data_IF_676144591251
#
_entry.id   IF_676144591251
#
_cell.length_a   1.000
_cell.length_b   1.000
_cell.length_c   1.000
_cell.angle_alpha   90.00
_cell.angle_beta   90.00
_cell.angle_gamma   90.00
#
_symmetry.space_group_name_H-M   'P 1'
#
loop_
_entity.id
_entity.type
_entity.pdbx_description
1 polymer ?
#
# COMPACT_ATOMS: atom_id res chain seq x y z
N UNK A 1 10.23 -3.55 -28.03
CA UNK A 1 9.89 -3.98 -26.91
C UNK A 1 8.97 -2.81 -26.29
N UNK A 2 7.99 -3.19 -26.30
CA UNK A 2 6.92 -2.27 -24.77
C UNK A 2 7.14 -2.29 -24.14
N UNK A 3 8.19 -1.74 -23.49
CA UNK A 3 8.21 -1.53 -21.66
C UNK A 3 7.07 -0.50 -21.32
N UNK A 4 7.22 -0.74 -20.02
CA UNK A 4 6.48 -0.20 -19.24
C UNK A 4 7.17 1.05 -18.55
N UNK A 5 6.63 2.13 -17.56
CA UNK A 5 7.13 2.88 -17.05
C UNK A 5 6.57 3.36 -15.76
N UNK A 6 7.33 3.81 -14.63
CA UNK A 6 6.34 4.27 -13.10
C UNK A 6 5.99 5.54 -13.55
N UNK A 7 5.14 5.82 -13.72
CA UNK A 7 4.42 7.55 -14.12
C UNK A 7 4.34 8.20 -12.85
N UNK A 8 4.16 7.57 -11.75
CA UNK A 8 4.01 8.44 -10.33
C UNK A 8 4.24 7.38 -9.16
N UNK A 9 4.70 7.86 -8.03
CA UNK A 9 4.49 6.91 -6.73
C UNK A 9 3.91 7.71 -6.17
N UNK A 10 3.72 7.49 -4.55
CA UNK A 10 3.60 8.62 -3.24
C UNK A 10 3.61 7.11 -1.99
N UNK A 11 3.38 7.12 -0.90
CA UNK A 11 3.47 6.82 -0.01
C UNK A 11 2.71 7.39 1.45
N UNK A 12 2.00 6.71 2.32
CA UNK A 12 1.19 7.24 3.36
C UNK A 12 1.63 6.19 4.79
N UNK A 13 1.96 6.85 6.06
CA UNK A 13 2.33 6.29 7.18
C UNK A 13 1.76 6.93 7.93
N UNK A 14 1.19 6.21 8.92
CA UNK A 14 0.51 6.74 10.46
C UNK A 14 1.10 7.69 10.94
N UNK A 15 1.12 9.02 11.53
CA UNK A 15 1.75 9.75 12.36
C UNK A 15 2.41 9.35 13.71
N UNK A 16 1.36 8.20 14.28
CA UNK A 16 2.18 7.52 15.57
C UNK A 16 3.92 6.96 15.12
N UNK A 17 4.73 7.96 15.80
CA UNK A 17 5.71 7.02 15.74
C UNK A 17 6.04 6.17 16.99
N UNK A 18 6.67 4.69 16.96
CA UNK A 18 7.10 3.84 18.13
C UNK A 18 8.77 3.95 17.74
N UNK A 19 9.15 4.27 19.40
CA UNK A 19 10.52 4.07 19.43
C UNK A 19 10.91 2.53 20.05
N UNK A 20 12.21 2.11 19.57
CA UNK A 20 12.44 1.12 20.16
C UNK A 20 12.89 0.80 21.77
N UNK A 21 13.07 2.41 22.37
CA UNK A 21 12.83 2.63 23.70
C UNK A 21 11.82 2.50 24.42
N UNK A 22 10.35 2.92 23.91
CA UNK A 22 9.12 2.40 23.97
C UNK A 22 8.92 1.27 24.00
N UNK A 23 9.07 0.47 23.34
CA UNK A 23 9.04 -0.98 22.86
C UNK A 23 9.46 -2.05 23.70
N UNK A 24 11.53 -1.60 23.86
CA UNK A 24 12.12 -1.96 25.34
C UNK A 24 11.89 -2.19 26.11
N UNK A 25 10.96 -0.65 26.64
CA UNK A 25 10.65 -0.50 27.48
C UNK A 25 8.99 -1.55 28.31
N UNK A 26 8.18 -1.70 26.82
CA UNK A 26 7.02 -2.36 27.03
C UNK A 26 7.28 -4.02 27.08
N UNK A 27 8.42 -4.51 26.37
CA UNK A 27 8.59 -6.06 26.77
C UNK A 27 9.90 -6.12 27.60
N UNK A 28 10.11 -5.20 28.45
CA UNK A 28 11.37 -5.56 29.52
C UNK A 28 12.63 -5.91 28.80
N UNK A 29 13.07 -5.43 28.40
CA UNK A 29 14.06 -6.00 27.27
C UNK A 29 15.15 -4.64 26.80
N UNK A 30 16.45 -4.54 26.92
CA UNK A 30 17.11 -3.37 26.42
C UNK A 30 16.83 -2.45 25.18
N UNK A 31 16.99 -1.11 24.77
CA UNK A 31 16.92 -0.98 23.81
C UNK A 31 18.04 -1.62 22.59
N UNK A 32 18.87 -1.78 23.05
CA UNK A 32 20.19 -2.09 22.34
C UNK A 32 20.00 -3.69 22.05
N UNK A 33 19.08 -3.86 22.40
CA UNK A 33 18.71 -5.67 21.82
C UNK A 33 17.92 -5.64 20.83
N UNK A 34 16.87 -4.59 20.66
CA UNK A 34 16.21 -4.10 19.36
C UNK A 34 16.99 -3.88 18.18
N UNK A 35 17.87 -2.84 18.53
CA UNK A 35 18.48 -1.92 17.42
C UNK A 35 19.34 -2.78 17.05
N UNK A 36 20.45 -3.59 17.69
CA UNK A 36 21.62 -4.77 17.45
C UNK A 36 21.03 -6.42 16.53
N UNK A 37 19.60 -6.52 16.67
CA UNK A 37 19.23 -7.27 15.47
C UNK A 37 18.38 -7.55 14.67
N UNK A 38 17.81 -6.10 14.87
CA UNK A 38 17.33 -5.71 13.20
C UNK A 38 17.67 -4.67 12.80
N UNK A 39 18.26 -3.28 13.35
CA UNK A 39 18.65 -2.31 12.57
C UNK A 39 17.29 -1.10 13.05
N UNK A 40 16.18 -1.74 13.68
CA UNK A 40 15.09 -0.36 13.69
C UNK A 40 15.86 0.52 14.67
N UNK A 41 15.06 1.34 14.58
CA UNK A 41 15.15 2.63 15.73
C UNK A 41 13.18 2.89 15.89
N UNK A 42 12.99 2.95 15.36
CA UNK A 42 11.67 3.49 15.07
C UNK A 42 10.50 3.05 14.19
N UNK A 43 9.13 2.73 13.96
CA UNK A 43 8.25 2.39 13.24
C UNK A 43 6.46 3.32 13.38
N UNK A 44 6.02 2.83 12.50
CA UNK A 44 5.21 3.34 12.71
C UNK A 44 3.69 2.92 13.10
N UNK A 45 2.66 2.85 13.67
CA UNK A 45 1.67 2.47 14.37
C UNK A 45 0.20 3.24 14.09
N UNK A 46 -0.28 2.47 13.22
CA UNK A 46 -2.08 3.29 13.19
C UNK A 46 -2.78 3.55 14.82
N UNK A 47 -3.19 4.40 14.22
CA UNK A 47 -4.30 5.39 15.53
C UNK A 47 -5.59 4.73 15.37
N UNK A 48 -6.76 4.97 16.26
CA UNK A 48 -7.93 4.34 15.64
C UNK A 48 -8.47 5.25 15.00
N UNK A 49 -9.47 4.48 13.62
CA UNK A 49 -9.49 5.20 12.42
C UNK A 49 -8.62 5.37 11.55
N UNK A 50 -7.26 5.02 11.38
CA UNK A 50 -6.50 4.72 9.83
C UNK A 50 -6.60 2.95 10.06
N UNK A 51 -6.94 2.80 8.71
CA UNK A 51 -7.04 1.51 8.33
C UNK A 51 -6.01 1.34 7.17
N UNK A 52 -6.03 -0.13 6.52
CA UNK A 52 -5.20 -0.57 5.40
C UNK A 52 -5.79 0.15 4.12
N UNK A 53 -7.27 0.68 3.62
CA UNK A 53 -7.73 1.27 2.89
C UNK A 53 -7.79 2.51 2.91
N UNK A 54 -7.01 3.35 3.98
CA UNK A 54 -7.56 4.70 4.23
C UNK A 54 -5.79 5.05 4.09
N UNK A 55 -4.79 4.28 4.18
CA UNK A 55 -3.40 4.25 4.02
C UNK A 55 -2.99 4.12 2.58
N UNK A 56 -4.17 3.15 1.72
CA UNK A 56 -3.80 3.01 0.60
C UNK A 56 -4.49 3.47 -0.26
N UNK A 57 -5.49 4.74 0.09
CA UNK A 57 -5.72 5.51 -0.32
C UNK A 57 -5.08 7.06 -0.71
N UNK A 58 -4.31 7.69 0.63
CA UNK A 58 -3.57 8.46 0.76
C UNK A 58 -2.30 8.07 -0.20
N UNK A 59 -2.10 7.11 0.09
CA UNK A 59 -0.66 6.86 -0.98
C UNK A 59 -1.23 6.58 -2.84
N UNK A 60 -1.89 5.90 -3.06
CA UNK A 60 -3.02 6.23 -3.83
C UNK A 60 -3.19 7.73 -4.97
N UNK A 61 -3.55 8.52 -4.14
CA UNK A 61 -3.71 9.88 -4.20
C UNK A 61 -2.80 10.49 -4.25
N UNK A 62 -1.21 10.21 -4.07
CA UNK A 62 0.09 11.15 -3.93
C UNK A 62 0.91 10.25 -5.37
N UNK A 63 0.49 9.27 -5.58
CA UNK A 63 0.97 8.20 -6.77
C UNK A 63 -0.12 8.95 -7.64
N UNK A 64 -1.07 9.06 -8.26
CA UNK A 64 -2.29 10.12 -8.98
C UNK A 64 -1.31 11.47 -8.92
N UNK A 65 -1.41 11.98 -7.96
CA UNK A 65 -1.02 13.51 -8.15
C UNK A 65 0.27 13.70 -8.76
N UNK A 66 1.41 12.62 -7.95
CA UNK A 66 2.43 12.62 -9.15
C UNK A 66 2.76 12.27 -10.21
N UNK A 67 1.92 11.43 -10.95
CA UNK A 67 1.90 11.38 -12.05
C UNK A 67 1.06 12.03 -12.96
N UNK A 68 0.09 12.97 -12.62
CA UNK A 68 -0.70 14.05 -13.22
C UNK A 68 -1.69 13.43 -13.60
N UNK A 69 -2.61 12.17 -13.05
CA UNK A 69 -3.39 11.72 -13.34
C UNK A 69 -4.62 11.65 -12.30
N UNK A 70 -5.70 10.84 -12.54
CA UNK A 70 -7.28 11.15 -11.32
C UNK A 70 -7.41 9.68 -11.22
N UNK A 71 -7.95 9.06 -10.52
CA UNK A 71 -8.78 7.76 -10.66
C UNK A 71 -9.49 7.43 -11.92
N UNK A 72 -9.78 8.06 -12.95
CA UNK A 72 -10.70 8.21 -14.14
C UNK A 72 -9.63 7.84 -14.98
N UNK A 73 -8.68 7.94 -14.90
CA UNK A 73 -7.63 7.49 -16.19
C UNK A 73 -7.19 5.72 -15.52
N UNK A 74 -7.43 5.06 -14.16
CA UNK A 74 -6.91 4.26 -14.23
C UNK A 74 -7.84 2.84 -14.83
N UNK A 75 -7.34 1.87 -15.58
CA UNK A 75 -7.44 0.88 -16.06
C UNK A 75 -8.05 -0.18 -14.94
N UNK A 76 -7.11 -0.50 -13.72
CA UNK A 76 -7.52 -1.10 -12.86
C UNK A 76 -6.70 -0.83 -11.83
N UNK A 77 -7.26 -0.98 -10.53
CA UNK A 77 -6.31 -0.87 -9.33
C UNK A 77 -6.19 -2.43 -8.99
N UNK A 78 -4.79 -2.43 -7.68
CA UNK A 78 -4.48 -3.64 -7.71
C UNK A 78 -3.96 -2.91 -5.82
N UNK A 79 -4.43 -3.77 -4.78
CA UNK A 79 -4.68 -3.63 -3.52
C UNK A 79 -3.44 -4.84 -3.20
N UNK A 80 -2.30 -4.34 -2.69
CA UNK A 80 -1.31 -5.70 -2.28
C UNK A 80 -1.80 -5.87 -0.65
N UNK A 81 -2.20 -6.53 0.04
CA UNK A 81 -2.54 -6.78 1.60
C UNK A 81 -2.49 -7.74 1.78
N UNK A 82 -1.89 -8.34 3.30
CA UNK A 82 -1.98 -9.47 3.84
C UNK A 82 -2.90 -8.68 5.47
N UNK A 83 -3.13 -7.38 5.62
CA UNK A 83 -4.25 -7.00 6.82
C UNK A 83 -5.37 -6.47 6.14
N UNK A 84 -6.48 -7.28 5.16
CA UNK A 84 -7.63 -6.25 4.71
C UNK A 84 -8.88 -6.26 5.86
N UNK A 85 -9.13 -5.20 5.50
CA UNK A 85 -10.36 -4.49 6.77
C UNK A 85 -11.40 -5.53 7.24
N UNK A 86 -11.52 -6.34 6.51
CA UNK A 86 -12.65 -7.85 6.16
C UNK A 86 -12.15 -8.59 5.41
N UNK A 87 -13.05 -10.12 5.83
CA UNK A 87 -12.73 -11.39 4.67
C UNK A 87 -13.27 -10.61 3.16
N UNK A 88 -14.76 -9.43 3.50
CA UNK A 88 -15.47 -9.73 2.41
C UNK A 88 -16.43 -7.97 2.68
N UNK A 89 -16.63 -7.58 1.31
CA UNK A 89 -15.97 -7.07 0.65
C UNK A 89 -14.41 -6.87 0.42
N UNK A 90 -13.72 -6.69 -0.79
CA UNK A 90 -11.79 -6.80 -0.77
C UNK A 90 -11.56 -4.67 -0.22
N UNK A 91 -10.34 -4.87 0.34
CA UNK A 91 -10.14 -3.67 0.58
C UNK A 91 -9.93 -2.62 -0.62
N UNK A 92 -9.69 -3.19 -1.56
CA UNK A 92 -9.80 -2.29 -3.08
C UNK A 92 -10.81 -1.80 -3.26
N UNK A 93 -12.04 -2.05 -2.61
CA UNK A 93 -13.23 -1.75 -3.46
C UNK A 93 -13.44 -0.37 -2.41
N UNK A 94 -12.96 -0.09 -1.12
CA UNK A 94 -13.22 0.67 -0.55
C UNK A 94 -12.00 1.93 -1.08
N UNK A 95 -11.01 1.46 -1.39
CA UNK A 95 -10.11 2.36 -2.52
C UNK A 95 -10.15 3.03 -3.84
N UNK A 96 -11.01 2.08 -4.59
CA UNK A 96 -11.79 2.53 -5.74
C UNK A 96 -12.48 3.23 -5.46
N UNK A 97 -13.18 3.37 -4.77
CA UNK A 97 -14.58 4.14 -4.25
C UNK A 97 -13.97 5.62 -3.97
N UNK A 98 -13.04 5.40 -3.25
CA UNK A 98 -12.57 7.22 -2.53
C UNK A 98 -11.72 7.75 -3.57
N UNK A 99 -10.94 6.82 -4.20
CA UNK A 99 -10.13 7.41 -5.16
C UNK A 99 -10.90 7.95 -6.68
N UNK A 100 -12.15 7.14 -7.11
CA UNK A 100 -12.87 7.47 -8.20
C UNK A 100 -12.53 6.78 -9.38
N UNK A 101 -11.95 5.30 -8.83
CA UNK A 101 -11.20 4.73 -10.34
C UNK A 101 -12.58 4.39 -11.17
N UNK A 102 -11.74 4.44 -12.52
CA UNK A 102 -13.30 4.25 -13.80
C UNK A 102 -12.92 2.69 -14.16
N UNK A 103 -11.65 2.14 -13.54
CA UNK A 103 -11.41 0.47 -14.02
C UNK A 103 -11.88 -0.43 -12.54
N UNK A 104 -11.49 -1.67 -13.26
CA UNK A 104 -11.98 -3.00 -12.31
C UNK A 104 -10.80 -2.57 -10.72
N UNK A 105 -10.70 -3.25 -9.61
CA UNK A 105 -10.03 -3.66 -8.61
C UNK A 105 -10.13 -4.71 -7.50
N UNK A 106 -8.77 -5.13 -7.44
CA UNK A 106 -9.18 -6.34 -6.94
C UNK A 106 -8.05 -6.46 -5.83
N UNK A 107 -7.84 -7.30 -4.50
CA UNK A 107 -6.95 -7.52 -3.77
C UNK A 107 -6.31 -8.37 -4.23
N UNK A 108 -4.81 -8.76 -3.90
CA UNK A 108 -3.66 -9.58 -3.97
C UNK A 108 -3.09 -9.50 -2.63
N UNK A 109 -3.66 -11.36 -2.17
CA UNK A 109 -2.70 -11.08 -0.55
C UNK A 109 -1.63 -12.34 -1.62
N UNK A 110 -0.15 -12.25 -0.99
CA UNK A 110 0.56 -12.92 -0.60
C UNK A 110 1.64 -12.27 -0.22
N UNK A 111 1.42 -12.12 1.34
CA UNK A 111 1.88 -11.43 2.01
C UNK A 111 3.32 -10.42 1.91
N UNK A 112 4.60 -10.30 2.59
CA UNK A 112 5.58 -9.64 2.01
C UNK A 112 4.92 -9.00 0.64
N UNK A 113 5.16 -10.54 -0.43
CA UNK A 113 5.64 -10.24 -1.59
C UNK A 113 4.24 -9.79 -2.48
N UNK A 114 3.53 -9.22 -2.09
CA UNK A 114 2.27 -9.01 -2.47
C UNK A 114 2.50 -8.18 -3.54
N UNK A 115 3.49 -6.54 -3.57
CA UNK A 115 3.46 -6.08 -4.48
C UNK A 115 4.11 -6.31 -5.36
N UNK A 116 5.33 -7.25 -5.38
CA UNK A 116 6.28 -7.48 -6.18
C UNK A 116 5.14 -8.96 -7.35
N UNK A 117 4.16 -9.52 -6.82
CA UNK A 117 2.92 -10.41 -7.61
C UNK A 117 2.31 -9.07 -8.19
N UNK A 118 1.68 -8.09 -7.43
CA UNK A 118 0.64 -7.12 -8.00
C UNK A 118 1.27 -6.58 -9.45
N UNK A 119 2.82 -6.22 -9.59
CA UNK A 119 3.18 -6.14 -10.35
C UNK A 119 3.86 -6.85 -11.61
N UNK A 120 3.43 -8.18 -10.99
CA UNK A 120 3.37 -9.03 -12.36
C UNK A 120 1.87 -8.90 -12.70
N UNK A 121 1.01 -8.98 -12.22
CA UNK A 121 -0.04 -8.70 -13.15
C UNK A 121 -0.53 -7.80 -13.55
N UNK A 122 0.03 -6.85 -13.00
CA UNK A 122 -0.21 -5.59 -13.97
C UNK A 122 0.33 -5.19 -14.98
N UNK A 123 1.41 -5.87 -15.08
CA UNK A 123 1.98 -6.30 -16.19
C UNK A 123 1.72 -6.85 -17.65
N UNK A 124 0.91 -8.12 -16.64
CA UNK A 124 -0.38 -8.52 -17.99
C UNK A 124 -1.12 -8.15 -18.59
N UNK A 125 -2.47 -7.11 -17.07
CA UNK A 125 -3.07 -6.33 -17.64
C UNK A 125 -2.97 -5.60 -18.24
N UNK A 126 -1.81 -4.95 -18.28
CA UNK A 126 -0.99 -3.72 -19.28
C UNK A 126 -0.81 -4.15 -20.96
N UNK A 127 -1.18 -5.18 -21.11
CA UNK A 127 -0.71 -5.95 -22.28
C UNK A 127 -2.64 -5.77 -22.91
N UNK A 128 -3.40 -5.47 -21.93
CA UNK A 128 -4.65 -5.71 -22.80
C UNK A 128 -5.43 -4.52 -22.51
N UNK A 129 -5.05 -3.58 -22.07
CA UNK A 129 -5.66 -2.60 -21.61
C UNK A 129 -4.00 -1.21 -21.70
N UNK A 130 -3.97 -0.81 -22.30
CA UNK A 130 -2.59 0.51 -22.12
C UNK A 130 -3.39 1.75 -21.62
N UNK A 131 -4.01 1.76 -20.85
CA UNK A 131 -4.44 3.06 -19.65
C UNK A 131 -3.50 2.31 -18.52
N UNK A 132 -2.93 3.11 -17.63
CA UNK A 132 -2.53 3.08 -16.41
C UNK A 132 -3.05 2.40 -15.51
N UNK A 133 -2.22 1.40 -14.72
CA UNK A 133 -2.60 0.81 -13.97
C UNK A 133 -1.90 1.19 -12.39
N UNK A 134 -3.03 1.78 -10.85
CA UNK A 134 -2.52 1.93 -9.79
C UNK A 134 -2.20 0.39 -9.10
N UNK A 135 -1.13 0.20 -8.51
CA UNK A 135 -0.53 -1.02 -7.95
C UNK A 135 -0.45 -0.25 -6.36
N UNK A 136 -0.81 -0.53 -5.46
CA UNK A 136 -0.79 -0.16 -3.93
C UNK A 136 -0.51 -1.56 -3.09
N UNK A 137 0.90 -1.25 -2.10
CA UNK A 137 1.02 -2.29 -0.98
C UNK A 137 0.54 -1.25 0.17
N UNK A 138 -0.45 -2.02 1.13
CA UNK A 138 -0.70 -1.31 2.65
C UNK A 138 -1.01 -2.66 3.47
N UNK A 139 -0.62 -2.04 4.66
CA UNK A 139 -0.73 -3.17 5.70
C UNK A 139 -0.48 -1.92 7.37
N UNK A 140 -1.28 -2.66 8.06
CA UNK A 140 -1.33 -2.42 9.75
C UNK A 140 -1.23 -2.95 10.61
#
# INVERSE_FOLDING_TARGET
MSGFAIAGWGKALPERVVTSTELAERFGVDEHWVVSRCGIQERRAVDPGQTTASLAVDAGRAALAKAGLTGADIAHLIVATATPEQPSPATSAFVHHDLGIAGGAMDVNSECAGFVYGLVAAMGILRMDRRPILLIGSDT
#
